data_IF_132501229254
#
_entry.id   IF_132501229254
#
_cell.length_a   1.000
_cell.length_b   1.000
_cell.length_c   1.000
_cell.angle_alpha   90.00
_cell.angle_beta   90.00
_cell.angle_gamma   90.00
#
_symmetry.space_group_name_H-M   'P 1'
#
loop_
_entity.id
_entity.type
_entity.pdbx_description
1 polymer ?
#
# COMPACT_ATOMS: atom_id res chain seq x y z
N UNK A 1 5.43 16.53 -5.15
CA UNK A 1 5.01 15.72 -4.15
C UNK A 1 5.53 15.84 -2.72
N UNK A 2 5.42 16.03 -1.44
CA UNK A 2 5.83 16.07 -0.21
C UNK A 2 5.37 14.91 0.55
N UNK A 3 5.89 14.39 1.26
CA UNK A 3 5.29 13.73 2.89
C UNK A 3 6.59 14.11 3.87
N UNK A 4 5.54 14.11 4.78
CA UNK A 4 6.26 14.19 6.10
C UNK A 4 6.21 13.35 7.06
N UNK A 5 6.87 12.18 7.51
CA UNK A 5 7.07 11.44 8.53
C UNK A 5 7.61 11.78 9.71
N UNK A 6 6.82 11.39 10.92
CA UNK A 6 7.43 11.30 12.37
C UNK A 6 8.15 10.07 12.82
N UNK A 7 9.44 10.07 12.23
CA UNK A 7 10.09 9.07 13.21
C UNK A 7 10.29 8.57 14.73
N UNK A 8 10.42 7.30 14.70
CA UNK A 8 10.42 7.06 16.22
C UNK A 8 11.83 6.24 16.22
N UNK A 9 12.45 6.19 17.36
CA UNK A 9 13.15 5.09 18.06
C UNK A 9 12.84 3.81 17.37
N UNK A 10 14.01 2.87 17.03
CA UNK A 10 14.02 1.69 16.48
C UNK A 10 13.56 1.48 15.28
N UNK A 11 13.52 3.01 14.50
CA UNK A 11 13.20 2.65 13.04
C UNK A 11 11.61 2.46 12.46
N UNK A 12 10.88 3.03 13.41
CA UNK A 12 9.05 2.84 13.30
C UNK A 12 9.28 4.17 12.58
N UNK A 13 8.15 4.38 11.78
CA UNK A 13 7.85 5.65 11.12
C UNK A 13 6.07 5.83 10.73
N UNK A 14 5.74 7.08 11.01
CA UNK A 14 3.98 6.87 10.67
C UNK A 14 3.82 8.47 9.99
N UNK A 15 3.52 8.40 8.83
CA UNK A 15 2.80 9.65 7.83
C UNK A 15 2.17 10.36 8.38
N UNK A 16 2.94 11.64 8.84
CA UNK A 16 2.16 12.98 9.58
C UNK A 16 1.04 13.41 8.37
N UNK A 17 1.61 14.07 7.30
CA UNK A 17 1.20 14.76 6.54
C UNK A 17 1.92 14.01 4.71
N UNK A 18 0.68 14.96 4.00
CA UNK A 18 0.92 14.54 2.45
C UNK A 18 0.09 15.46 1.65
N UNK A 19 1.06 16.36 0.92
CA UNK A 19 0.90 17.15 -0.22
C UNK A 19 0.91 16.64 -1.34
N UNK A 20 0.48 17.01 -2.60
CA UNK A 20 0.78 16.09 -4.10
C UNK A 20 0.42 17.88 -4.69
N UNK A 21 1.31 18.26 -5.69
CA UNK A 21 0.98 19.20 -6.71
C UNK A 21 1.63 18.79 -8.00
N UNK A 22 0.78 19.15 -9.31
CA UNK A 22 0.54 18.38 -10.36
C UNK A 22 1.57 19.74 -11.02
N UNK A 23 3.34 19.16 -10.73
CA UNK A 23 3.69 20.46 -11.89
C UNK A 23 3.91 20.03 -13.55
N UNK A 24 3.86 18.45 -13.39
CA UNK A 24 3.87 18.35 -15.14
C UNK A 24 5.10 18.25 -15.58
N UNK A 25 6.11 17.74 -14.81
CA UNK A 25 7.75 18.27 -14.85
C UNK A 25 8.16 17.29 -16.33
N UNK A 26 7.42 16.19 -16.89
CA UNK A 26 7.26 15.45 -18.07
C UNK A 26 6.95 15.81 -18.89
N UNK A 27 6.26 17.51 -18.93
CA UNK A 27 5.96 17.91 -20.51
C UNK A 27 7.34 18.51 -20.91
N UNK A 28 8.16 18.01 -22.12
CA UNK A 28 9.17 18.89 -22.46
C UNK A 28 8.93 19.90 -23.72
N UNK A 29 10.15 20.41 -24.06
CA UNK A 29 10.45 21.01 -24.93
C UNK A 29 10.33 19.99 -26.11
N UNK A 30 10.92 20.90 -27.37
CA UNK A 30 10.65 19.58 -28.56
C UNK A 30 12.23 18.74 -28.25
N UNK A 31 13.25 19.89 -27.37
CA UNK A 31 14.34 19.06 -27.72
C UNK A 31 15.04 18.53 -26.43
N UNK A 32 13.67 17.98 -25.66
CA UNK A 32 13.82 17.19 -24.35
C UNK A 32 14.30 17.77 -23.17
N UNK A 33 14.72 19.32 -23.03
CA UNK A 33 14.95 19.98 -22.34
C UNK A 33 13.16 20.22 -21.40
N UNK A 34 13.60 20.41 -20.30
CA UNK A 34 12.35 20.44 -19.68
C UNK A 34 11.81 22.25 -19.82
N UNK A 35 10.46 22.62 -19.61
CA UNK A 35 10.10 23.76 -20.07
C UNK A 35 9.72 24.87 -18.74
N UNK A 36 10.77 25.89 -19.24
CA UNK A 36 10.85 27.02 -17.82
C UNK A 36 9.78 27.42 -17.38
N UNK A 37 8.38 27.01 -17.97
CA UNK A 37 6.96 27.45 -17.49
C UNK A 37 6.81 26.32 -16.33
N UNK A 38 7.19 25.21 -16.21
CA UNK A 38 7.51 24.05 -15.40
C UNK A 38 8.35 24.50 -15.17
N UNK A 39 9.70 24.27 -14.67
CA UNK A 39 10.54 24.77 -14.01
C UNK A 39 10.61 25.73 -12.72
N UNK A 40 9.89 26.91 -13.36
CA UNK A 40 9.29 27.71 -12.45
C UNK A 40 7.63 27.08 -11.61
N UNK A 41 7.25 27.06 -11.54
CA UNK A 41 6.10 26.18 -11.42
C UNK A 41 7.04 25.12 -10.29
N UNK A 42 7.49 24.37 -10.25
CA UNK A 42 8.49 23.26 -9.69
C UNK A 42 9.34 23.92 -8.65
N UNK A 43 9.75 25.01 -8.69
CA UNK A 43 10.68 26.33 -7.68
C UNK A 43 9.29 26.66 -6.55
N UNK A 44 8.05 27.08 -7.42
CA UNK A 44 7.52 27.80 -6.40
C UNK A 44 6.98 26.36 -5.55
N UNK A 45 6.82 25.48 -5.91
CA UNK A 45 5.54 24.53 -5.58
C UNK A 45 7.09 23.57 -4.08
N UNK A 46 7.70 24.02 -4.41
CA UNK A 46 9.18 23.17 -3.26
C UNK A 46 9.23 24.65 -2.35
N UNK A 47 9.35 25.78 -2.61
CA UNK A 47 8.82 26.86 -1.37
C UNK A 47 7.79 26.63 -1.19
N UNK A 48 6.85 26.60 -1.35
CA UNK A 48 5.85 25.89 -0.77
C UNK A 48 6.21 24.53 0.37
N UNK A 49 5.99 23.82 -0.11
CA UNK A 49 6.79 22.31 0.13
C UNK A 49 7.69 22.72 1.73
N UNK A 50 9.27 23.50 1.60
CA UNK A 50 9.75 24.05 2.43
C UNK A 50 8.82 24.92 3.60
N UNK A 51 7.93 25.57 4.22
CA UNK A 51 7.07 26.39 4.08
C UNK A 51 6.75 25.54 5.39
N UNK A 52 5.80 24.52 4.86
CA UNK A 52 4.89 23.22 5.95
C UNK A 52 6.44 22.75 6.12
N UNK A 53 7.29 22.21 5.80
CA UNK A 53 8.28 21.70 6.69
C UNK A 53 9.15 22.13 7.68
N UNK A 54 8.88 23.79 7.85
CA UNK A 54 9.37 24.50 8.63
C UNK A 54 8.20 24.20 9.87
N UNK A 55 6.33 24.62 9.41
CA UNK A 55 5.47 24.57 10.14
C UNK A 55 5.41 22.99 11.42
N UNK A 56 5.93 21.83 10.22
CA UNK A 56 5.81 20.78 11.12
C UNK A 56 7.40 20.57 11.57
N UNK A 57 7.99 21.64 11.78
CA UNK A 57 9.27 21.53 12.47
C UNK A 57 10.06 20.09 12.05
N UNK A 58 10.07 19.84 10.73
CA UNK A 58 10.56 18.79 9.54
C UNK A 58 12.29 19.18 10.06
N UNK A 59 12.99 17.77 11.01
CA UNK A 59 14.65 17.71 11.23
C UNK A 59 15.34 17.99 9.79
N UNK A 60 15.02 17.07 9.08
CA UNK A 60 15.49 16.62 7.77
C UNK A 60 14.62 16.53 6.07
N UNK A 61 15.64 17.01 5.16
CA UNK A 61 14.48 16.71 4.18
C UNK A 61 15.38 16.09 3.36
N UNK A 62 14.57 14.93 2.75
CA UNK A 62 15.12 14.17 1.71
C UNK A 62 14.77 14.50 0.14
N UNK A 63 15.67 15.08 -0.83
CA UNK A 63 14.68 15.78 -2.31
C UNK A 63 15.13 14.75 -2.83
N UNK A 64 14.18 14.17 -3.85
CA UNK A 64 14.85 13.33 -4.86
C UNK A 64 13.71 13.44 -6.14
N UNK A 65 14.60 13.20 -7.07
CA UNK A 65 14.04 13.84 -8.46
C UNK A 65 14.34 12.50 -9.46
N UNK A 66 13.32 11.79 -10.07
CA UNK A 66 13.16 11.32 -11.23
C UNK A 66 13.72 10.94 -12.49
N UNK A 67 12.96 10.46 -13.15
CA UNK A 67 12.90 10.30 -14.88
C UNK A 67 12.69 11.85 -15.20
N UNK A 68 11.67 12.23 -14.89
CA UNK A 68 11.64 13.50 -15.68
C UNK A 68 12.77 14.74 -15.88
N UNK A 69 13.39 14.57 -14.46
CA UNK A 69 14.74 15.54 -14.73
C UNK A 69 15.90 14.62 -14.70
N UNK A 70 15.82 13.32 -14.51
CA UNK A 70 16.78 12.36 -15.03
C UNK A 70 17.58 12.12 -16.35
N UNK A 71 16.34 12.52 -17.33
CA UNK A 71 16.04 12.79 -18.88
C UNK A 71 16.05 13.65 -19.26
N UNK A 72 16.31 14.84 -18.52
CA UNK A 72 16.29 16.25 -19.26
C UNK A 72 17.69 16.74 -19.95
N UNK A 73 17.50 17.76 -21.03
CA UNK A 73 19.07 17.68 -21.20
C UNK A 73 19.65 19.13 -21.05
N UNK A 74 18.68 19.84 -19.95
CA UNK A 74 18.86 20.86 -19.16
C UNK A 74 18.95 20.40 -17.68
N UNK A 75 19.17 19.48 -16.99
CA UNK A 75 19.09 18.41 -15.79
C UNK A 75 20.18 19.64 -14.77
N UNK A 76 21.12 19.76 -15.01
CA UNK A 76 22.29 20.66 -14.73
C UNK A 76 21.72 22.47 -13.91
N UNK A 77 20.81 22.70 -15.46
CA UNK A 77 20.36 24.10 -15.06
C UNK A 77 19.41 24.10 -14.00
N UNK A 78 18.52 23.44 -14.23
CA UNK A 78 17.28 23.04 -13.32
C UNK A 78 17.60 22.63 -11.86
N UNK A 79 18.84 21.74 -11.32
CA UNK A 79 19.07 21.45 -10.31
C UNK A 79 19.92 23.25 -10.11
N UNK A 80 20.22 23.46 -10.25
CA UNK A 80 20.98 24.63 -10.00
C UNK A 80 20.15 25.68 -9.51
N UNK A 81 19.03 25.80 -10.45
CA UNK A 81 17.91 26.84 -10.24
C UNK A 81 17.23 26.66 -8.98
N UNK A 82 16.74 25.41 -8.55
CA UNK A 82 16.32 24.57 -7.56
C UNK A 82 17.32 24.83 -6.15
N UNK A 83 18.41 24.56 -6.56
CA UNK A 83 19.10 25.02 -5.38
C UNK A 83 19.34 26.49 -5.09
N UNK A 84 19.52 27.46 -6.27
CA UNK A 84 19.74 28.70 -5.70
C UNK A 84 18.82 29.21 -4.90
N UNK A 85 17.03 28.73 -5.73
CA UNK A 85 15.98 29.34 -5.59
C UNK A 85 15.23 29.09 -3.82
N UNK A 86 15.72 27.58 -3.51
CA UNK A 86 15.31 26.56 -2.31
C UNK A 86 16.01 26.73 -1.47
N UNK A 87 17.29 26.32 -1.53
CA UNK A 87 18.47 25.93 -0.96
C UNK A 87 18.30 24.37 -0.28
N UNK A 88 17.38 24.07 -1.26
CA UNK A 88 17.64 22.09 -1.38
C UNK A 88 18.48 21.58 -2.67
N UNK A 89 19.13 20.72 -2.28
CA UNK A 89 19.87 19.98 -3.08
C UNK A 89 19.08 18.57 -3.56
N UNK A 90 18.82 18.46 -4.65
CA UNK A 90 18.06 17.31 -5.20
C UNK A 90 18.79 15.93 -5.17
N UNK A 91 18.91 15.22 -4.63
CA UNK A 91 19.65 13.63 -5.03
C UNK A 91 18.76 13.36 -6.65
N UNK A 92 19.51 12.90 -7.79
CA UNK A 92 18.69 12.40 -8.65
C UNK A 92 18.62 11.01 -9.14
N UNK A 93 18.13 9.75 -9.13
CA UNK A 93 18.25 8.55 -8.82
C UNK A 93 18.29 7.81 -10.15
N UNK A 94 19.03 6.84 -10.10
CA UNK A 94 18.79 5.70 -11.14
C UNK A 94 17.89 5.56 -11.52
N UNK A 95 17.80 4.79 -12.95
CA UNK A 95 16.84 3.44 -13.29
C UNK A 95 16.47 2.43 -12.16
N UNK A 96 18.16 1.55 -11.89
CA UNK A 96 17.65 1.05 -10.80
C UNK A 96 17.83 1.06 -9.43
N UNK A 97 18.26 2.48 -9.06
CA UNK A 97 18.07 2.97 -7.78
C UNK A 97 16.80 2.80 -7.45
N UNK A 98 15.87 3.97 -8.87
CA UNK A 98 14.50 3.90 -8.43
C UNK A 98 13.70 2.84 -7.71
N UNK A 99 13.54 1.81 -9.14
CA UNK A 99 13.25 0.44 -9.00
C UNK A 99 13.70 -0.58 -7.84
N UNK A 100 14.70 -0.52 -7.46
CA UNK A 100 15.10 -1.00 -6.11
C UNK A 100 14.41 0.20 -4.75
N UNK A 101 14.12 1.09 -4.74
CA UNK A 101 13.32 2.07 -3.64
C UNK A 101 11.76 1.99 -3.59
N UNK A 102 11.16 1.31 -5.06
CA UNK A 102 9.99 1.05 -5.41
C UNK A 102 9.55 -0.41 -4.60
N UNK A 103 10.55 -1.36 -4.91
CA UNK A 103 10.63 -2.47 -3.99
C UNK A 103 10.89 -2.84 -2.65
N UNK A 104 11.36 -1.68 -2.39
CA UNK A 104 12.09 -1.32 -0.91
C UNK A 104 10.25 -0.94 -0.16
N UNK A 105 9.80 0.24 -1.20
CA UNK A 105 8.65 0.29 -0.15
C UNK A 105 7.17 -1.17 -0.22
N UNK A 106 7.44 -2.00 -0.88
CA UNK A 106 6.50 -2.80 -1.32
C UNK A 106 6.94 -4.25 -0.72
N UNK A 107 7.68 -4.55 -0.64
CA UNK A 107 8.49 -5.80 0.66
C UNK A 107 8.58 -5.19 1.59
N UNK A 108 8.53 -4.26 2.20
CA UNK A 108 8.46 -3.99 3.49
C UNK A 108 7.59 -3.24 4.35
N UNK A 109 6.27 -3.89 3.17
CA UNK A 109 4.65 -3.36 3.65
C UNK A 109 4.41 -4.51 3.11
N UNK A 110 4.03 -5.73 2.64
CA UNK A 110 3.59 -6.65 2.01
C UNK A 110 4.53 -7.96 2.09
N UNK A 111 3.47 -8.85 3.21
CA UNK A 111 4.00 -10.44 2.53
C UNK A 111 3.90 -11.52 1.75
N UNK A 112 3.96 -10.95 0.46
CA UNK A 112 4.17 -11.39 -0.76
C UNK A 112 5.49 -12.69 -0.99
N UNK A 113 5.51 -13.60 -0.62
CA UNK A 113 6.44 -13.95 -1.03
C UNK A 113 7.01 -14.21 -2.79
N UNK A 114 6.21 -14.40 -3.63
CA UNK A 114 6.56 -14.33 -5.24
C UNK A 114 6.08 -13.19 -5.33
N UNK A 115 6.50 -12.13 -6.42
CA UNK A 115 5.56 -10.73 -6.84
C UNK A 115 6.42 -10.22 -8.04
N UNK A 116 5.76 -9.95 -9.38
CA UNK A 116 6.00 -9.07 -10.50
C UNK A 116 5.17 -7.53 -9.86
N UNK A 117 6.22 -6.92 -9.71
CA UNK A 117 5.34 -5.56 -9.11
C UNK A 117 5.71 -4.42 -10.66
N UNK A 118 4.74 -4.08 -10.30
CA UNK A 118 4.58 -2.80 -11.80
C UNK A 118 4.37 -1.44 -11.23
N UNK A 119 5.26 -0.58 -11.68
CA UNK A 119 4.67 0.92 -11.45
C UNK A 119 5.01 1.65 -13.03
N UNK A 120 3.45 2.48 -13.18
CA UNK A 120 3.00 3.03 -14.51
C UNK A 120 3.23 4.43 -13.85
N UNK A 121 4.40 5.23 -13.90
CA UNK A 121 4.77 6.90 -14.20
C UNK A 121 4.19 7.31 -15.40
N UNK A 122 4.34 9.00 -15.21
CA UNK A 122 4.05 9.71 -16.47
C UNK A 122 4.63 9.26 -17.68
N UNK A 123 6.17 9.14 -17.54
CA UNK A 123 7.18 8.81 -18.51
C UNK A 123 7.50 7.58 -18.14
N UNK A 124 7.46 6.81 -17.62
CA UNK A 124 8.50 5.24 -17.22
C UNK A 124 7.12 4.84 -16.81
N UNK A 125 7.82 3.07 -17.01
CA UNK A 125 7.15 2.13 -16.50
C UNK A 125 7.66 1.22 -16.28
N UNK A 126 7.97 0.44 -14.94
CA UNK A 126 9.17 -0.45 -14.24
C UNK A 126 8.60 -1.99 -13.83
N UNK A 127 9.11 -2.73 -14.28
CA UNK A 127 8.79 -4.45 -13.52
C UNK A 127 10.13 -4.44 -12.17
N UNK A 128 9.44 -5.19 -11.65
CA UNK A 128 10.74 -5.83 -10.69
C UNK A 128 9.77 -7.04 -10.39
N UNK A 129 10.66 -8.35 -10.46
CA UNK A 129 9.63 -9.58 -10.27
C UNK A 129 11.32 -10.25 -8.97
N UNK A 130 10.40 -10.78 -8.17
CA UNK A 130 11.52 -11.24 -7.00
C UNK A 130 10.45 -12.02 -6.56
N UNK A 131 11.48 -13.19 -5.80
CA UNK A 131 10.93 -14.42 -4.91
C UNK A 131 11.64 -14.37 -3.51
N UNK A 132 11.34 -14.83 -2.41
CA UNK A 132 11.44 -15.17 -1.28
C UNK A 132 12.71 -13.61 -0.47
N UNK A 133 11.69 -12.73 -1.18
CA UNK A 133 12.37 -11.38 -0.72
C UNK A 133 13.61 -10.82 -1.63
N UNK A 134 13.91 -11.76 -2.30
CA UNK A 134 15.16 -11.44 -3.18
C UNK A 134 14.54 -10.81 -5.08
N UNK A 135 15.30 -10.10 -5.45
CA UNK A 135 14.84 -9.11 -6.63
C UNK A 135 15.57 -10.27 -7.58
N UNK A 136 14.92 -10.88 -8.51
CA UNK A 136 15.36 -11.53 -9.66
C UNK A 136 15.73 -10.65 -10.74
N UNK A 137 14.70 -10.19 -11.66
CA UNK A 137 14.69 -9.05 -12.65
C UNK A 137 14.36 -7.92 -12.24
N UNK A 138 14.84 -6.93 -12.95
CA UNK A 138 13.88 -5.35 -12.91
C UNK A 138 13.99 -4.77 -14.73
N UNK A 139 13.16 -4.52 -15.15
CA UNK A 139 13.07 -3.74 -16.10
C UNK A 139 11.93 -1.95 -16.30
N UNK A 140 12.98 -1.77 -17.09
CA UNK A 140 12.76 -0.13 -17.24
C UNK A 140 12.09 0.51 -18.44
N UNK A 141 11.13 0.60 -18.81
CA UNK A 141 10.68 1.45 -19.93
C UNK A 141 10.86 2.31 -19.90
N UNK A 142 11.15 3.20 -21.24
CA UNK A 142 11.06 4.91 -21.52
C UNK A 142 9.95 5.67 -21.69
N UNK A 143 8.85 4.97 -21.07
CA UNK A 143 7.28 5.22 -21.64
C UNK A 143 6.59 5.22 -20.32
N UNK A 144 5.45 5.76 -20.28
CA UNK A 144 4.52 5.55 -19.12
C UNK A 144 3.03 6.22 -19.87
N UNK A 145 2.25 6.75 -18.51
CA UNK A 145 0.55 7.29 -18.84
C UNK A 145 0.64 8.23 -19.79
N UNK A 146 1.55 9.37 -19.56
CA UNK A 146 1.84 10.46 -20.08
C UNK A 146 2.32 10.37 -21.37
N UNK A 147 3.18 9.45 -21.79
CA UNK A 147 4.20 9.52 -22.93
C UNK A 147 2.76 8.87 -23.90
N UNK A 148 2.83 7.67 -23.29
CA UNK A 148 1.66 6.38 -24.32
C UNK A 148 0.29 7.86 -24.46
N UNK A 149 -0.12 8.59 -23.90
CA UNK A 149 -0.94 9.27 -24.56
C UNK A 149 -0.51 10.22 -25.51
N UNK A 150 0.54 10.73 -25.42
CA UNK A 150 1.21 11.72 -25.97
C UNK A 150 1.29 11.02 -27.70
N UNK A 151 1.74 9.97 -27.35
CA UNK A 151 2.10 8.86 -28.65
C UNK A 151 1.02 8.52 -29.43
N UNK A 152 0.01 8.18 -28.53
CA UNK A 152 -1.14 7.71 -29.19
C UNK A 152 -2.58 8.13 -29.42
N UNK A 153 -2.80 8.91 -27.85
CA UNK A 153 -4.00 10.09 -28.07
C UNK A 153 -4.20 11.01 -28.88
N UNK A 154 -4.74 11.68 -29.11
CA UNK A 154 -5.17 13.29 -29.64
C UNK A 154 -6.10 13.54 -29.56
N UNK A 155 -6.89 14.99 -29.70
CA UNK A 155 -8.37 15.19 -29.49
C UNK A 155 -9.28 14.54 -31.17
N UNK A 156 -8.50 14.09 -32.09
CA UNK A 156 -8.86 13.52 -33.14
C UNK A 156 -8.67 12.16 -33.08
N UNK A 157 -8.19 11.39 -32.26
CA UNK A 157 -7.65 9.70 -32.13
C UNK A 157 -9.57 9.37 -31.49
N UNK A 158 -10.19 8.46 -31.94
CA UNK A 158 -11.40 8.03 -31.07
C UNK A 158 -10.50 7.10 -29.83
N UNK A 159 -11.38 6.77 -28.80
CA UNK A 159 -10.89 6.49 -27.76
C UNK A 159 -10.08 4.65 -28.25
N UNK A 160 -11.25 3.89 -28.78
CA UNK A 160 -11.05 2.48 -29.15
C UNK A 160 -9.66 2.13 -30.13
N UNK A 161 -9.25 3.78 -30.68
CA UNK A 161 -8.26 3.83 -31.71
C UNK A 161 -6.86 3.59 -30.63
N UNK A 162 -6.93 4.49 -29.74
CA UNK A 162 -5.39 4.93 -29.15
C UNK A 162 -5.62 3.21 -27.95
N UNK A 163 -6.33 2.61 -27.64
CA UNK A 163 -6.67 1.68 -26.92
C UNK A 163 -6.06 0.61 -27.51
N UNK A 164 -6.20 0.49 -28.67
CA UNK A 164 -5.90 -0.47 -29.58
C UNK A 164 -4.22 -0.62 -29.85
N UNK A 165 -4.05 0.88 -29.74
CA UNK A 165 -2.40 1.31 -30.43
C UNK A 165 -1.68 0.79 -29.02
N UNK A 166 -1.73 1.68 -27.84
CA UNK A 166 -1.58 1.32 -26.56
C UNK A 166 -0.91 0.21 -26.41
N UNK A 167 -2.25 -1.10 -26.63
CA UNK A 167 -2.31 -2.20 -26.27
C UNK A 167 -1.16 -2.76 -27.21
N UNK A 168 -1.42 -2.90 -28.55
CA UNK A 168 -0.47 -3.47 -29.58
C UNK A 168 1.06 -2.99 -28.94
N UNK A 169 1.24 -1.33 -28.85
CA UNK A 169 2.94 -0.93 -28.54
C UNK A 169 3.16 -1.94 -27.54
N UNK A 170 2.21 -1.79 -26.42
CA UNK A 170 2.73 -2.45 -24.64
C UNK A 170 2.83 -3.71 -25.09
N UNK A 171 2.36 -4.51 -25.54
CA UNK A 171 2.67 -6.25 -26.24
C UNK A 171 4.00 -6.38 -26.31
N UNK A 172 4.12 -5.61 -27.76
CA UNK A 172 5.42 -5.88 -28.49
C UNK A 172 7.02 -5.30 -27.72
N UNK A 173 6.06 -4.65 -26.77
CA UNK A 173 7.35 -4.02 -25.48
C UNK A 173 7.58 -5.06 -24.56
N UNK A 174 6.41 -6.13 -23.41
CA UNK A 174 6.78 -7.24 -23.24
C UNK A 174 7.12 -8.60 -23.97
N UNK A 175 7.10 -8.54 -25.22
CA UNK A 175 7.77 -9.99 -25.92
C UNK A 175 9.35 -9.55 -25.86
N UNK A 176 10.00 -8.16 -25.97
CA UNK A 176 11.33 -7.88 -25.55
C UNK A 176 11.66 -8.28 -24.47
N UNK A 177 10.96 -9.13 -23.52
CA UNK A 177 11.41 -9.14 -22.06
C UNK A 177 11.67 -10.30 -21.88
N UNK A 178 12.35 -11.42 -22.56
CA UNK A 178 12.41 -13.07 -22.22
C UNK A 178 12.05 -13.77 -20.85
N UNK A 179 12.91 -13.28 -19.49
CA UNK A 179 12.51 -13.56 -18.22
C UNK A 179 10.73 -13.51 -17.99
N UNK A 180 9.78 -12.70 -18.72
CA UNK A 180 8.67 -12.33 -18.46
C UNK A 180 7.68 -14.27 -18.46
N UNK A 181 8.34 -15.19 -19.03
CA UNK A 181 7.89 -15.99 -19.97
C UNK A 181 8.59 -17.33 -18.74
N UNK A 182 9.29 -16.48 -17.50
CA UNK A 182 10.41 -17.68 -16.62
C UNK A 182 9.56 -17.41 -15.40
N UNK A 183 7.98 -16.49 -15.14
CA UNK A 183 7.38 -16.13 -13.82
C UNK A 183 7.11 -17.45 -13.64
N UNK A 184 7.03 -18.00 -11.96
CA UNK A 184 6.45 -18.87 -11.55
C UNK A 184 5.04 -18.40 -11.61
N UNK A 185 4.43 -20.09 -11.81
CA UNK A 185 2.92 -19.80 -11.82
C UNK A 185 2.69 -19.04 -10.32
N UNK A 186 2.91 -19.25 -9.53
CA UNK A 186 2.59 -18.35 -7.55
C UNK A 186 2.55 -17.00 -7.75
N UNK A 187 3.43 -16.48 -9.00
CA UNK A 187 3.70 -15.11 -8.75
C UNK A 187 2.28 -14.14 -8.37
N UNK A 188 2.17 -13.15 -8.01
CA UNK A 188 1.20 -12.21 -7.85
C UNK A 188 1.13 -11.36 -8.32
N UNK A 189 0.22 -10.42 -9.04
CA UNK A 189 0.78 -9.03 -9.98
C UNK A 189 0.39 -8.12 -8.70
N UNK A 190 1.26 -7.00 -8.34
CA UNK A 190 1.29 -5.96 -7.36
C UNK A 190 1.38 -4.77 -7.88
N UNK A 191 0.13 -4.13 -7.93
CA UNK A 191 0.34 -2.69 -8.76
C UNK A 191 0.55 -1.46 -7.78
N UNK A 192 1.84 -0.78 -8.08
CA UNK A 192 1.97 0.69 -7.55
C UNK A 192 1.71 1.45 -8.24
N UNK A 193 1.90 2.95 -7.43
CA UNK A 193 1.69 4.27 -7.70
C UNK A 193 0.59 4.74 -8.08
N UNK A 194 0.42 6.20 -8.70
CA UNK A 194 -0.98 6.58 -8.96
C UNK A 194 -2.10 6.30 -9.85
N UNK A 195 -1.40 5.62 -10.83
CA UNK A 195 -2.48 4.96 -11.85
C UNK A 195 -3.61 3.25 -11.02
N UNK A 196 -2.92 2.61 -10.44
CA UNK A 196 -3.20 1.62 -9.70
C UNK A 196 -3.90 2.09 -8.39
N UNK A 197 -3.50 2.97 -7.91
CA UNK A 197 -4.17 3.43 -6.48
C UNK A 197 -5.75 4.22 -7.40
N UNK A 198 -5.67 5.06 -8.35
CA UNK A 198 -7.22 5.58 -9.09
C UNK A 198 -8.00 4.34 -9.64
N UNK A 199 -7.19 2.98 -10.27
CA UNK A 199 -7.91 1.76 -10.49
C UNK A 199 -8.54 1.36 -9.47
N UNK A 200 -8.10 1.05 -7.91
CA UNK A 200 -8.74 0.50 -6.88
C UNK A 200 -9.42 1.71 -6.14
N UNK A 201 -9.30 2.59 -6.30
CA UNK A 201 -10.68 3.77 -5.93
C UNK A 201 -11.62 3.34 -6.67
N UNK A 202 -11.40 3.46 -8.12
CA UNK A 202 -12.90 2.75 -8.42
C UNK A 202 -13.42 2.03 -8.38
N UNK A 203 -12.76 0.66 -8.27
CA UNK A 203 -13.12 -0.92 -7.96
C UNK A 203 -14.08 -0.73 -6.81
N UNK A 204 -13.12 -0.31 -5.89
CA UNK A 204 -14.04 -0.19 -4.43
C UNK A 204 -15.34 0.73 -4.62
N UNK A 205 -15.17 1.40 -5.09
CA UNK A 205 -16.76 2.28 -5.63
C UNK A 205 -17.34 1.68 -6.03
N UNK A 206 -17.84 0.89 -7.28
CA UNK A 206 -18.29 -0.19 -7.96
C UNK A 206 -19.02 -0.62 -7.23
N UNK A 207 -18.16 -1.62 -6.28
CA UNK A 207 -18.98 -2.81 -5.54
C UNK A 207 -19.29 -2.01 -3.96
N UNK A 208 -19.22 -0.94 -4.24
CA UNK A 208 -19.41 0.01 -2.63
C UNK A 208 -18.52 -1.10 -1.78
N UNK A 209 -17.35 -1.00 -1.75
CA UNK A 209 -16.99 -1.64 -0.98
C UNK A 209 -16.15 -0.99 0.67
N UNK A 210 -16.82 -1.52 1.57
CA UNK A 210 -16.74 -1.37 3.19
C UNK A 210 -16.08 -0.35 3.65
N UNK A 211 -14.43 -0.63 3.29
CA UNK A 211 -13.27 -0.33 3.66
C UNK A 211 -12.65 0.58 2.77
N UNK A 212 -12.11 1.57 3.60
CA UNK A 212 -11.59 2.73 2.80
C UNK A 212 -10.17 2.60 2.59
N UNK A 213 -9.71 1.30 2.60
CA UNK A 213 -7.87 1.20 2.34
C UNK A 213 -7.62 0.55 0.33
N UNK A 214 -6.72 1.33 0.45
CA UNK A 214 -6.02 0.73 -0.80
C UNK A 214 -4.99 -0.05 -0.47
N UNK A 215 -3.94 -0.09 0.48
CA UNK A 215 -2.93 -0.89 0.56
C UNK A 215 -3.76 -2.36 0.58
N UNK A 216 -2.85 -3.52 0.20
CA UNK A 216 -3.32 -4.82 0.14
C UNK A 216 -4.80 -4.90 -0.60
N UNK A 217 -5.32 -4.43 -1.38
CA UNK A 217 -6.97 -4.43 -2.04
C UNK A 217 -6.48 -5.57 -3.41
N UNK A 218 -7.45 -6.46 -2.98
CA UNK A 218 -7.27 -6.96 -4.16
C UNK A 218 -8.59 -7.00 -5.23
N UNK A 219 -7.95 -6.57 -6.58
CA UNK A 219 -8.56 -6.36 -7.53
C UNK A 219 -8.92 -7.44 -8.66
N UNK A 220 -10.08 -7.60 -8.93
CA UNK A 220 -10.08 -8.68 -9.92
C UNK A 220 -10.05 -8.16 -11.17
N UNK A 221 -9.53 -9.04 -12.11
CA UNK A 221 -8.91 -8.49 -13.48
C UNK A 221 -10.53 -8.08 -14.49
N UNK A 222 -11.22 -9.10 -13.85
CA UNK A 222 -13.10 -8.89 -14.25
C UNK A 222 -13.44 -7.64 -14.11
N UNK A 223 -12.94 -6.19 -12.87
CA UNK A 223 -13.56 -5.33 -12.37
C UNK A 223 -12.51 -4.49 -13.16
N UNK A 224 -11.45 -4.85 -13.26
CA UNK A 224 -10.59 -3.42 -14.31
C UNK A 224 -11.31 -3.76 -16.16
N UNK A 225 -11.37 -4.93 -16.46
CA UNK A 225 -12.28 -5.28 -17.43
C UNK A 225 -13.66 -4.25 -17.96
N UNK A 226 -14.54 -4.09 -16.40
CA UNK A 226 -16.17 -3.51 -16.22
C UNK A 226 -15.34 -1.32 -16.08
N UNK A 227 -14.25 -1.58 -15.60
CA UNK A 227 -13.61 0.48 -15.72
C UNK A 227 -13.27 0.60 -17.02
N UNK A 228 -12.49 -0.65 -17.42
CA UNK A 228 -12.13 0.44 -19.18
C UNK A 228 -13.12 0.28 -19.89
N UNK A 229 -14.29 -0.82 -20.06
CA UNK A 229 -15.26 -0.35 -20.59
C UNK A 229 -16.40 0.54 -20.32
N UNK A 230 -16.39 0.77 -18.88
CA UNK A 230 -17.25 2.49 -18.10
C UNK A 230 -16.67 3.42 -19.17
N UNK A 231 -14.79 3.74 -19.17
CA UNK A 231 -14.44 4.92 -19.29
C UNK A 231 -14.07 4.92 -20.33
N UNK A 232 -14.59 4.07 -21.92
CA UNK A 232 -14.98 4.09 -23.40
C UNK A 232 -16.12 5.01 -23.85
N UNK A 233 -16.99 4.50 -22.52
CA UNK A 233 -18.61 4.51 -23.28
C UNK A 233 -18.91 6.16 -22.36
N UNK A 234 -17.99 6.47 -21.71
CA UNK A 234 -18.09 7.74 -20.85
C UNK A 234 -17.98 8.82 -22.24
N UNK A 235 -18.77 9.87 -21.73
CA UNK A 235 -18.62 10.91 -21.96
C UNK A 235 -17.32 11.55 -21.93
N UNK A 236 -16.57 11.96 -23.17
CA UNK A 236 -14.85 12.88 -22.54
C UNK A 236 -15.17 13.97 -21.81
N UNK A 237 -16.44 14.70 -21.71
CA UNK A 237 -16.29 16.25 -21.05
C UNK A 237 -17.04 15.49 -19.54
N UNK A 238 -17.30 14.13 -19.23
CA UNK A 238 -18.00 13.73 -17.71
C UNK A 238 -16.87 13.04 -17.55
N UNK A 239 -15.47 12.45 -18.12
CA UNK A 239 -13.99 11.71 -17.43
C UNK A 239 -13.57 12.26 -16.08
N UNK A 240 -13.62 13.82 -15.93
CA UNK A 240 -13.03 14.68 -15.26
C UNK A 240 -13.78 14.46 -14.12
N UNK A 241 -14.96 14.03 -14.12
CA UNK A 241 -16.24 14.16 -12.56
C UNK A 241 -16.58 12.91 -12.29
N UNK A 242 -15.32 11.80 -13.10
CA UNK A 242 -15.67 10.16 -11.98
C UNK A 242 -14.80 10.21 -10.63
N UNK A 243 -16.06 9.89 -9.81
CA UNK A 243 -15.97 9.50 -8.72
C UNK A 243 -14.82 8.95 -8.07
N UNK A 244 -13.69 9.08 -7.71
CA UNK A 244 -12.33 7.85 -7.73
C UNK A 244 -11.40 8.35 -9.02
N UNK A 245 -11.34 8.87 -9.54
CA UNK A 245 -10.46 9.20 -10.20
C UNK A 245 -10.25 10.57 -10.18
N UNK A 246 -8.83 10.71 -10.26
CA UNK A 246 -8.26 12.48 -9.78
C UNK A 246 -7.81 13.14 -11.69
N UNK A 247 -9.05 14.29 -11.29
CA UNK A 247 -8.76 15.19 -12.50
C UNK A 247 -7.53 15.58 -12.57
N UNK A 248 -6.65 15.50 -12.12
CA UNK A 248 -5.04 15.46 -12.96
C UNK A 248 -4.41 14.10 -13.38
N UNK A 249 -5.38 13.61 -13.67
CA UNK A 249 -5.22 12.09 -14.26
C UNK A 249 -5.67 11.59 -15.16
N UNK A 250 -7.16 11.99 -15.85
CA UNK A 250 -7.99 11.73 -16.09
C UNK A 250 -7.95 11.45 -17.49
N UNK A 251 -7.10 12.55 -18.05
CA UNK A 251 -6.22 12.42 -19.68
C UNK A 251 -5.61 11.18 -19.50
N UNK A 252 -4.79 10.93 -18.88
CA UNK A 252 -3.51 9.77 -19.35
C UNK A 252 -4.12 8.62 -18.64
N UNK A 253 -4.93 8.16 -17.90
CA UNK A 253 -5.74 7.52 -17.16
C UNK A 253 -5.62 5.79 -17.96
N UNK A 254 -6.21 6.49 -18.83
CA UNK A 254 -6.81 5.37 -20.23
C UNK A 254 -5.81 4.50 -21.01
N UNK A 255 -4.65 5.46 -21.03
CA UNK A 255 -3.67 4.65 -21.60
C UNK A 255 -2.79 3.93 -20.73
N UNK A 256 -2.59 4.16 -19.01
CA UNK A 256 -2.30 3.35 -18.20
C UNK A 256 -3.36 2.56 -18.02
N UNK A 257 -4.15 2.43 -18.13
CA UNK A 257 -5.23 1.00 -17.91
C UNK A 257 -5.24 0.27 -18.74
N UNK A 258 -5.09 0.51 -20.22
CA UNK A 258 -4.81 -0.24 -21.18
C UNK A 258 -3.65 -0.92 -21.46
N UNK A 259 -2.46 -0.30 -20.79
CA UNK A 259 -1.09 -1.17 -20.32
C UNK A 259 -1.23 -2.10 -19.71
N UNK A 260 -1.64 -1.28 -18.13
CA UNK A 260 -1.98 -2.74 -17.07
C UNK A 260 -2.98 -4.13 -17.25
N UNK A 261 -3.80 -3.93 -18.40
CA UNK A 261 -4.61 -4.95 -18.94
C UNK A 261 -4.08 -5.63 -19.50
N UNK A 262 -3.20 -5.28 -20.75
CA UNK A 262 -1.92 -5.69 -21.67
C UNK A 262 -1.08 -6.61 -20.76
N UNK A 263 -0.74 -6.90 -19.28
CA UNK A 263 -0.17 -7.00 -18.58
C UNK A 263 -0.61 -8.56 -18.06
N UNK A 264 -2.06 -7.79 -17.84
CA UNK A 264 -2.54 -8.80 -16.61
C UNK A 264 -3.03 -10.13 -17.72
N UNK A 265 -3.58 -9.55 -18.92
CA UNK A 265 -4.16 -10.54 -20.00
C UNK A 265 -3.19 -11.18 -20.92
N UNK A 266 -1.87 -10.42 -21.00
CA UNK A 266 -0.81 -11.55 -21.65
C UNK A 266 0.03 -12.40 -20.84
N UNK A 267 0.03 -12.11 -19.72
CA UNK A 267 0.76 -12.99 -18.19
C UNK A 267 -0.45 -13.79 -17.40
N UNK A 268 -1.68 -13.67 -18.33
CA UNK A 268 -2.56 -14.98 -17.74
C UNK A 268 -2.89 -14.59 -15.71
N UNK A 269 -2.99 -13.19 -15.64
CA UNK A 269 -3.40 -12.70 -14.23
C UNK A 269 -4.59 -12.92 -14.20
N UNK A 270 -5.40 -12.91 -13.06
CA UNK A 270 -6.62 -12.91 -12.45
C UNK A 270 -6.81 -11.81 -11.61
N UNK A 271 -6.21 -11.50 -10.98
CA UNK A 271 -6.14 -10.32 -9.75
C UNK A 271 -4.98 -9.54 -9.91
N UNK A 272 -5.22 -7.92 -9.37
CA UNK A 272 -4.07 -7.37 -9.22
C UNK A 272 -3.81 -7.22 -7.61
N UNK A 273 -3.14 -7.06 -6.84
CA UNK A 273 -2.87 -6.50 -5.75
C UNK A 273 -2.48 -5.08 -5.52
N UNK A 274 -2.76 -4.59 -4.69
CA UNK A 274 -2.56 -2.94 -4.82
C UNK A 274 -1.65 -2.36 -3.56
N UNK A 275 -0.36 -2.16 -4.07
CA UNK A 275 0.27 -1.72 -2.62
C UNK A 275 -0.06 0.22 -2.65
N UNK A 276 -0.37 0.53 -1.70
CA UNK A 276 -0.02 1.93 -1.42
C UNK A 276 1.39 2.61 -1.41
N UNK A 277 2.13 1.44 -0.66
CA UNK A 277 3.56 2.08 -0.37
C UNK A 277 4.17 1.93 -1.85
N UNK A 278 5.52 2.19 -2.21
CA UNK A 278 6.40 2.76 -3.13
C UNK A 278 7.35 3.83 -2.88
N UNK A 279 7.93 4.21 -3.69
CA UNK A 279 9.01 5.03 -3.65
C UNK A 279 9.43 6.04 -2.82
N UNK A 280 8.38 6.51 -2.16
CA UNK A 280 8.87 7.41 -0.48
C UNK A 280 8.41 6.61 0.33
N UNK A 281 7.71 5.45 0.62
CA UNK A 281 7.63 4.49 1.69
C UNK A 281 9.41 3.86 1.65
N UNK A 282 9.69 3.54 -0.26
CA UNK A 282 11.43 2.97 0.05
C UNK A 282 12.46 3.75 0.53
N UNK A 283 11.97 5.02 0.30
CA UNK A 283 13.57 6.13 0.79
C UNK A 283 13.35 6.40 2.31
N UNK A 284 12.25 6.01 3.03
CA UNK A 284 12.03 5.98 4.36
C UNK A 284 12.16 4.15 5.00
N UNK A 285 12.04 3.62 4.48
CA UNK A 285 12.65 2.38 5.19
C UNK A 285 14.05 2.01 5.06
N UNK A 286 14.86 2.53 4.14
CA UNK A 286 16.08 2.75 3.82
C UNK A 286 16.66 3.77 4.64
N UNK A 287 16.03 4.70 5.27
CA UNK A 287 16.54 6.18 6.01
C UNK A 287 16.54 5.52 7.81
N UNK A 288 14.98 5.08 7.95
CA UNK A 288 14.67 5.06 9.19
C UNK A 288 15.18 3.40 9.65
N UNK A 289 14.70 2.39 9.10
CA UNK A 289 15.35 1.13 9.27
C UNK A 289 16.45 1.04 9.68
N UNK A 290 17.27 1.01 10.85
CA UNK A 290 18.57 0.93 11.63
C UNK A 290 19.17 0.09 10.59
N UNK A 291 20.60 -0.01 10.55
CA UNK A 291 21.57 -0.83 9.61
C UNK A 291 22.08 -2.11 10.43
N UNK A 292 21.68 -1.77 11.88
CA UNK A 292 21.41 -3.50 12.85
C UNK A 292 20.05 -4.46 12.33
N UNK A 293 19.10 -3.88 11.70
CA UNK A 293 17.85 -4.59 11.72
C UNK A 293 17.70 -5.27 10.25
N UNK A 294 17.52 -6.33 10.40
CA UNK A 294 17.12 -7.12 8.80
C UNK A 294 16.86 -6.67 7.72
N UNK A 295 17.61 -6.03 6.34
CA UNK A 295 16.74 -5.75 5.56
C UNK A 295 16.39 -6.83 4.43
N UNK A 296 15.57 -6.81 3.67
CA UNK A 296 14.51 -5.97 4.28
C UNK A 296 13.49 -6.68 5.52
N UNK A 297 12.75 -6.13 6.08
CA UNK A 297 11.83 -6.39 7.34
C UNK A 297 11.03 -8.05 7.17
N UNK A 298 11.36 -9.11 8.09
CA UNK A 298 11.16 -9.94 8.10
C UNK A 298 9.66 -10.19 8.39
N UNK A 299 9.50 -9.62 9.17
CA UNK A 299 8.09 -9.58 10.31
C UNK A 299 7.68 -8.35 9.98
N UNK A 300 6.87 -8.09 8.48
CA UNK A 300 6.34 -6.62 8.78
C UNK A 300 5.55 -6.41 9.16
N UNK A 301 4.06 -7.86 9.61
CA UNK A 301 3.02 -7.40 10.48
C UNK A 301 3.77 -6.69 11.81
N UNK A 302 4.58 -7.27 12.31
CA UNK A 302 5.10 -7.09 13.83
C UNK A 302 5.78 -5.92 13.64
N UNK A 303 6.66 -5.66 13.37
CA UNK A 303 6.93 -4.21 12.93
C UNK A 303 5.80 -2.79 12.48
N UNK A 304 5.15 -3.22 11.69
CA UNK A 304 3.69 -2.52 11.85
C UNK A 304 3.10 -2.36 13.15
N UNK A 305 2.76 -3.55 13.63
CA UNK A 305 1.92 -3.43 15.17
C UNK A 305 3.00 -2.80 16.19
N UNK A 306 4.27 -3.22 16.11
CA UNK A 306 5.02 -1.91 16.78
C UNK A 306 4.90 -0.44 16.67
N UNK A 307 5.02 -0.31 15.28
CA UNK A 307 5.03 1.23 15.02
C UNK A 307 3.80 1.90 15.62
N UNK A 308 2.19 1.23 15.63
CA UNK A 308 1.35 1.48 16.22
C UNK A 308 1.64 1.85 17.56
N UNK A 309 1.87 0.52 18.21
CA UNK A 309 2.01 0.68 19.65
C UNK A 309 3.19 1.64 19.98
N UNK A 310 4.13 1.96 19.99
CA UNK A 310 5.34 2.75 19.98
C UNK A 310 4.47 4.05 19.86
N UNK A 311 4.02 4.60 18.55
CA UNK A 311 3.45 5.85 18.22
C UNK A 311 2.66 6.82 19.43
N UNK A 312 1.57 5.55 19.67
CA UNK A 312 0.41 5.86 21.14
C UNK A 312 0.58 5.49 21.97
N UNK A 313 2.31 5.18 22.10
CA UNK A 313 2.82 5.51 23.79
C UNK A 313 2.39 3.85 25.05
N UNK A 314 1.98 2.92 23.78
CA UNK A 314 1.22 1.82 24.91
C UNK A 314 2.28 1.32 25.15
N UNK A 315 1.79 0.26 26.37
CA UNK A 315 2.78 -0.06 27.27
C UNK A 315 3.26 -2.00 26.19
N UNK A 316 4.04 -1.76 25.51
CA UNK A 316 4.61 -2.92 24.73
C UNK A 316 4.37 -4.00 25.10
N UNK A 317 5.08 -4.10 26.23
CA UNK A 317 5.48 -5.32 27.16
C UNK A 317 4.38 -6.40 27.89
N UNK A 318 3.37 -5.40 28.24
CA UNK A 318 2.00 -6.24 28.64
C UNK A 318 1.41 -6.21 27.24
N UNK A 319 1.22 -5.55 26.30
CA UNK A 319 0.74 -6.59 25.17
C UNK A 319 1.27 -7.61 24.39
N UNK A 320 2.83 -7.19 24.78
CA UNK A 320 3.60 -8.89 24.11
C UNK A 320 3.28 -9.95 25.16
N UNK A 321 2.98 -10.08 26.76
CA UNK A 321 2.19 -10.85 27.04
C UNK A 321 1.07 -11.04 27.27
N UNK A 322 0.21 -10.67 26.95
CA UNK A 322 -0.81 -10.84 26.56
C UNK A 322 -1.27 -11.74 25.09
N UNK A 323 -0.47 -11.46 24.14
CA UNK A 323 -0.02 -12.15 22.74
C UNK A 323 0.24 -13.59 23.02
N UNK A 324 1.09 -13.50 24.12
CA UNK A 324 2.10 -14.89 24.39
C UNK A 324 0.92 -15.72 24.77
N UNK A 325 -0.13 -15.38 25.89
CA UNK A 325 -0.95 -16.06 26.27
C UNK A 325 -1.93 -16.65 25.61
N UNK A 326 -2.23 -15.73 24.38
CA UNK A 326 -3.40 -15.72 23.83
C UNK A 326 -2.95 -16.69 22.58
N UNK A 327 -1.48 -16.87 21.86
CA UNK A 327 -1.32 -18.02 21.21
C UNK A 327 -0.82 -19.59 22.48
N UNK A 328 -0.47 -19.18 23.79
CA UNK A 328 -0.51 -20.54 24.48
C UNK A 328 -1.63 -21.51 24.52
N UNK A 329 -2.77 -20.26 24.62
CA UNK A 329 -4.58 -21.22 24.76
C UNK A 329 -4.91 -21.26 23.40
N UNK A 330 -4.70 -20.87 22.58
CA UNK A 330 -5.44 -20.59 21.18
C UNK A 330 -4.64 -22.75 20.73
N UNK A 331 -3.44 -22.34 21.03
CA UNK A 331 -2.27 -23.45 20.75
C UNK A 331 -3.12 -25.28 21.41
N UNK A 332 -3.63 -24.89 22.35
CA UNK A 332 -3.76 -25.85 23.79
C UNK A 332 -5.29 -26.07 23.57
N UNK A 333 -5.81 -25.19 23.15
CA UNK A 333 -7.40 -25.49 23.18
C UNK A 333 -7.74 -25.75 21.12
N UNK A 334 -6.89 -25.75 20.51
CA UNK A 334 -7.27 -26.52 19.47
C UNK A 334 -7.54 -27.58 19.11
N UNK A 335 -8.26 -29.01 20.00
CA UNK A 335 -8.84 -29.98 19.82
C UNK A 335 -10.31 -29.43 20.00
N UNK A 336 -10.76 -28.50 20.74
CA UNK A 336 -12.33 -27.98 20.73
C UNK A 336 -12.09 -27.03 19.71
N UNK A 337 -11.31 -26.03 19.22
CA UNK A 337 -12.00 -24.99 17.94
C UNK A 337 -11.48 -25.53 16.83
N UNK A 338 -10.47 -26.57 16.34
CA UNK A 338 -9.77 -27.18 15.05
C UNK A 338 -9.93 -25.83 14.11
N UNK A 339 -9.69 -24.80 14.72
CA UNK A 339 -9.43 -23.86 13.53
C UNK A 339 -7.59 -24.15 13.20
N UNK A 340 -7.20 -23.18 11.59
CA UNK A 340 -6.53 -23.19 10.85
C UNK A 340 -5.34 -22.15 11.40
N UNK A 341 -4.18 -22.30 11.57
CA UNK A 341 -3.33 -21.37 11.72
C UNK A 341 -2.87 -20.07 10.80
N UNK A 342 -3.76 -19.97 10.22
CA UNK A 342 -4.00 -18.74 9.68
C UNK A 342 -5.02 -17.97 10.69
N UNK A 343 -5.72 -17.70 11.59
CA UNK A 343 -6.28 -17.03 12.50
C UNK A 343 -4.98 -16.56 13.62
N UNK A 344 -3.76 -17.15 13.67
CA UNK A 344 -2.81 -16.37 14.05
C UNK A 344 -2.50 -15.27 14.08
N UNK A 345 -2.72 -14.84 13.34
CA UNK A 345 -2.68 -13.56 12.82
C UNK A 345 -3.72 -12.23 13.14
N UNK A 346 -4.70 -13.24 12.83
CA UNK A 346 -5.89 -12.49 13.58
C UNK A 346 -5.59 -12.12 14.79
N UNK A 347 -5.47 -13.22 15.94
CA UNK A 347 -5.47 -13.11 17.14
C UNK A 347 -3.98 -12.40 17.55
N UNK A 348 -2.64 -11.85 16.94
CA UNK A 348 -1.71 -11.19 17.01
C UNK A 348 -1.70 -9.73 16.70
N UNK A 349 -2.96 -9.40 15.75
CA UNK A 349 -3.20 -8.25 15.91
C UNK A 349 -4.47 -7.60 16.78
N UNK A 350 -5.15 -8.58 17.38
CA UNK A 350 -6.38 -8.21 18.33
C UNK A 350 -5.52 -8.45 19.55
N UNK A 351 -4.76 -8.60 19.39
CA UNK A 351 -4.12 -8.70 21.42
C UNK A 351 -3.40 -8.11 21.48
N UNK A 352 -2.59 -7.89 20.39
CA UNK A 352 -1.47 -6.76 20.78
C UNK A 352 -1.92 -5.14 20.68
N UNK A 353 -3.00 -4.90 20.31
CA UNK A 353 -3.78 -3.77 19.31
C UNK A 353 -4.86 -3.68 20.46
N UNK A 354 -5.37 -4.83 21.78
CA UNK A 354 -6.51 -4.49 22.30
C UNK A 354 -6.84 -3.61 23.41
N UNK A 355 -5.36 -3.03 23.78
CA UNK A 355 -4.97 -1.52 24.77
C UNK A 355 -4.82 -0.50 24.38
N UNK A 356 -5.35 -0.07 22.99
CA UNK A 356 -4.40 0.96 22.53
C UNK A 356 -4.76 2.17 22.95
N UNK A 357 -6.15 2.16 23.89
CA UNK A 357 -6.81 3.29 24.64
C UNK A 357 -7.18 3.02 25.63
N UNK A 358 -7.03 3.42 26.69
CA UNK A 358 -6.97 2.81 28.25
C UNK A 358 -8.31 3.84 29.16
N UNK A 359 -9.26 5.09 27.62
CA UNK A 359 -9.59 5.14 28.67
C UNK A 359 -11.52 4.58 28.22
N UNK A 360 -12.59 5.28 28.63
CA UNK A 360 -13.93 4.36 28.70
C UNK A 360 -14.23 3.62 27.31
N UNK A 361 -14.85 2.55 27.10
CA UNK A 361 -14.98 2.20 25.97
C UNK A 361 -14.25 1.71 25.30
N UNK A 362 -12.81 0.75 25.83
CA UNK A 362 -11.63 1.00 25.18
C UNK A 362 -11.22 0.19 23.86
N UNK A 363 -12.46 -1.20 23.80
CA UNK A 363 -12.90 -2.20 23.20
C UNK A 363 -13.14 -1.27 21.56
N UNK A 364 -13.61 -0.51 21.27
CA UNK A 364 -14.50 -0.02 20.51
C UNK A 364 -13.51 0.88 19.99
N UNK A 365 -12.93 1.65 20.59
CA UNK A 365 -11.88 2.28 20.34
C UNK A 365 -10.47 1.35 19.67
N UNK A 366 -10.47 0.49 20.64
CA UNK A 366 -9.53 -0.12 19.56
C UNK A 366 -9.94 -0.81 18.38
N UNK A 367 -10.99 -1.19 18.38
CA UNK A 367 -11.45 -1.92 16.97
C UNK A 367 -11.58 -1.35 15.81
N UNK A 368 -12.50 -0.03 16.28
CA UNK A 368 -12.12 1.09 15.38
C UNK A 368 -10.77 1.38 14.84
N UNK A 369 -9.91 1.30 15.50
CA UNK A 369 -8.32 1.73 15.07
C UNK A 369 -8.19 0.42 14.16
N UNK A 370 -8.29 -0.86 14.64
CA UNK A 370 -7.61 -1.59 13.56
C UNK A 370 -8.49 -1.67 12.31
N UNK A 371 -9.91 -1.25 12.37
CA UNK A 371 -10.58 -1.04 10.98
C UNK A 371 -9.94 -0.04 9.97
N UNK A 372 -9.78 0.94 10.67
CA UNK A 372 -9.07 1.97 10.16
C UNK A 372 -7.74 2.25 10.22
N UNK A 373 -6.87 1.36 10.76
CA UNK A 373 -5.64 1.40 10.38
C UNK A 373 -4.88 0.91 9.28
N UNK A 374 -3.66 1.41 9.06
CA UNK A 374 -2.86 1.07 7.80
C UNK A 374 -1.70 0.20 7.52
N UNK A 375 -2.47 -0.67 8.86
CA UNK A 375 -1.27 -2.18 9.09
C UNK A 375 -0.64 -2.61 8.10
N UNK A 376 0.61 -2.71 7.99
CA UNK A 376 1.59 -3.37 6.62
C UNK A 376 1.45 -5.08 6.95
N UNK A 377 1.87 -5.71 6.18
CA UNK A 377 1.79 -6.98 6.38
C UNK A 377 0.57 -7.89 6.34
N UNK A 378 -0.95 -7.41 6.11
CA UNK A 378 -2.09 -8.30 6.73
C UNK A 378 -3.14 -8.06 5.37
N UNK A 379 -4.37 -8.73 5.49
CA UNK A 379 -5.12 -9.26 4.76
C UNK A 379 -6.34 -7.92 5.07
N UNK A 380 -6.99 -7.41 3.69
CA UNK A 380 -8.59 -6.99 4.75
C UNK A 380 -9.66 -7.54 5.47
N UNK A 381 -9.17 -8.90 4.72
CA UNK A 381 -10.06 -9.90 5.79
C UNK A 381 -9.75 -9.87 7.39
N UNK A 382 -8.62 -10.06 7.11
CA UNK A 382 -8.10 -10.62 8.58
C UNK A 382 -7.81 -8.78 9.45
N UNK A 383 -7.77 -8.11 9.00
CA UNK A 383 -8.19 -6.69 9.63
C UNK A 383 -9.71 -6.51 10.23
N UNK A 384 -10.27 -6.99 9.49
CA UNK A 384 -12.19 -6.80 9.89
C UNK A 384 -12.14 -7.80 10.83
N UNK A 385 -11.89 -9.20 10.78
CA UNK A 385 -11.38 -10.54 11.94
C UNK A 385 -10.95 -10.06 13.06
N UNK A 386 -9.77 -9.26 13.49
CA UNK A 386 -9.23 -8.81 14.51
C UNK A 386 -9.61 -7.93 14.80
N UNK A 387 -10.76 -6.82 14.26
CA UNK A 387 -11.41 -6.04 14.65
C UNK A 387 -12.81 -6.67 15.84
N UNK A 388 -13.12 -7.48 14.97
CA UNK A 388 -14.22 -7.76 15.80
C UNK A 388 -13.85 -8.74 16.89
N UNK A 389 -12.90 -9.57 17.05
CA UNK A 389 -12.50 -10.09 17.88
C UNK A 389 -12.06 -8.97 18.80
N UNK A 390 -11.82 -7.92 18.81
CA UNK A 390 -11.73 -7.28 19.80
C UNK A 390 -12.52 -6.28 20.26
N UNK A 391 -13.50 -6.22 19.57
CA UNK A 391 -15.26 -5.84 19.78
C UNK A 391 -15.78 -6.83 20.48
N UNK A 392 -15.88 -7.97 20.36
CA UNK A 392 -16.68 -9.03 21.13
C UNK A 392 -16.30 -9.33 22.09
N UNK A 393 -14.88 -9.33 22.60
CA UNK A 393 -14.22 -10.09 23.61
C UNK A 393 -14.93 -9.09 25.03
N UNK A 394 -15.12 -7.93 24.45
CA UNK A 394 -15.22 -6.69 25.86
C UNK A 394 -16.77 -6.24 25.70
N UNK A 395 -17.37 -7.04 25.26
CA UNK A 395 -18.88 -6.44 24.94
C UNK A 395 -19.72 -8.05 25.03
N UNK A 396 -20.95 -8.00 25.61
CA UNK A 396 -21.90 -8.89 25.59
C UNK A 396 -23.54 -7.97 24.78
N UNK A 397 -23.27 -6.78 24.14
CA UNK A 397 -23.36 -6.11 22.94
C UNK A 397 -23.41 -6.27 22.26
N UNK A 398 -24.43 -5.52 21.02
CA UNK A 398 -24.06 -5.61 19.45
C UNK A 398 -23.14 -5.08 18.97
N UNK A 399 -22.28 -5.67 18.11
CA UNK A 399 -20.76 -4.93 17.55
C UNK A 399 -21.51 -3.93 17.13
N UNK A 400 -19.83 -3.02 17.11
CA UNK A 400 -19.93 -1.47 16.52
C UNK A 400 -19.95 -1.56 14.86
N UNK A 401 -19.98 -2.30 14.06
CA UNK A 401 -20.07 -2.67 12.65
C UNK A 401 -21.21 -3.64 12.20
N UNK A 402 -22.16 -3.20 11.02
CA UNK A 402 -22.93 -4.61 10.88
C UNK A 402 -21.55 -5.64 9.61
N UNK A 403 -21.91 -6.62 10.49
CA UNK A 403 -21.11 -7.43 9.87
C UNK A 403 -22.08 -7.85 8.43
N UNK A 404 -23.69 -7.96 8.20
CA UNK A 404 -23.21 -8.10 7.00
C UNK A 404 -22.74 -7.31 5.78
N UNK A 405 -22.47 -6.05 6.03
CA UNK A 405 -21.73 -5.97 4.95
C UNK A 405 -20.74 -6.16 4.58
N UNK A 406 -19.68 -7.16 5.38
CA UNK A 406 -18.69 -7.45 4.67
C UNK A 406 -18.93 -8.83 4.56
N UNK A 407 -19.93 -9.31 4.73
CA UNK A 407 -20.16 -10.77 4.23
C UNK A 407 -20.78 -11.19 2.66
N UNK A 408 -21.49 -9.67 2.29
CA UNK A 408 -22.36 -9.83 1.04
C UNK A 408 -21.05 -8.92 0.05
N UNK A 409 -19.90 -8.71 0.76
CA UNK A 409 -18.47 -8.54 -0.47
C UNK A 409 -17.81 -9.27 -0.38
N UNK A 410 -18.21 -10.85 0.09
CA UNK A 410 -17.22 -11.92 0.25
C UNK A 410 -15.65 -11.94 0.80
N UNK A 411 -15.76 -10.78 2.03
CA UNK A 411 -14.42 -9.93 2.60
C UNK A 411 -14.34 -11.47 3.63
N UNK A 412 -15.78 -11.73 4.40
CA UNK A 412 -15.40 -12.62 5.31
C UNK A 412 -16.66 -13.60 5.16
N UNK A 413 -16.49 -14.72 5.60
CA UNK A 413 -17.88 -15.92 5.69
C UNK A 413 -18.62 -16.36 7.01
N UNK A 414 -19.22 -17.16 7.42
CA UNK A 414 -19.89 -16.75 8.12
C UNK A 414 -19.13 -18.12 9.34
N UNK A 415 -18.12 -18.73 8.45
CA UNK A 415 -17.38 -19.75 9.52
C UNK A 415 -16.94 -18.46 9.93
N UNK A 416 -16.17 -17.59 9.39
CA UNK A 416 -15.32 -16.53 10.16
C UNK A 416 -16.02 -15.92 11.31
N UNK A 417 -17.19 -15.68 11.36
CA UNK A 417 -18.30 -14.83 12.11
C UNK A 417 -18.00 -16.13 13.34
N UNK A 418 -18.45 -17.22 12.96
CA UNK A 418 -18.20 -18.24 14.36
C UNK A 418 -16.97 -17.77 14.90
N UNK A 419 -15.63 -18.57 13.62
CA UNK A 419 -14.57 -18.46 14.73
C UNK A 419 -14.49 -17.10 15.48
N UNK A 420 -14.84 -16.09 15.02
CA UNK A 420 -14.45 -14.65 16.04
C UNK A 420 -14.75 -14.89 17.45
N UNK A 421 -16.28 -15.81 17.78
CA UNK A 421 -16.79 -16.09 18.79
C UNK A 421 -16.12 -16.24 19.94
N UNK A 422 -15.57 -17.46 19.22
CA UNK A 422 -14.51 -18.45 19.96
C UNK A 422 -13.15 -17.92 20.34
N UNK A 423 -12.21 -17.07 19.10
CA UNK A 423 -11.31 -16.22 19.01
C UNK A 423 -11.11 -15.10 20.15
N UNK A 424 -12.86 -14.38 20.38
CA UNK A 424 -12.66 -13.74 21.58
C UNK A 424 -12.75 -14.51 22.60
N UNK A 425 -13.31 -15.24 22.98
CA UNK A 425 -13.12 -15.91 24.35
C UNK A 425 -11.74 -16.06 24.57
N UNK A 426 -10.83 -16.81 23.86
CA UNK A 426 -9.52 -16.61 24.03
C UNK A 426 -8.53 -15.60 24.18
N UNK A 427 -8.97 -14.69 23.41
CA UNK A 427 -8.41 -13.32 23.90
C UNK A 427 -8.87 -12.74 25.43
N UNK A 428 -10.18 -12.87 25.65
CA UNK A 428 -10.85 -12.69 26.97
C UNK A 428 -10.09 -13.37 28.44
N UNK A 429 -9.88 -14.39 27.93
CA UNK A 429 -9.02 -15.34 28.69
C UNK A 429 -8.10 -15.23 29.04
N UNK A 430 -7.06 -14.34 28.01
CA UNK A 430 -5.55 -13.99 28.29
C UNK A 430 -5.33 -13.05 29.00
N UNK A 431 -5.92 -11.83 28.62
CA UNK A 431 -6.53 -10.69 29.06
C UNK A 431 -6.81 -10.30 30.78
N UNK A 432 -8.06 -11.19 30.90
CA UNK A 432 -8.21 -11.61 32.60
C UNK A 432 -7.02 -12.14 33.20
N UNK A 433 -6.04 -13.16 32.72
CA UNK A 433 -4.91 -13.55 33.20
C UNK A 433 -3.53 -12.74 34.06
N UNK A 434 -3.75 -11.61 32.93
CA UNK A 434 -2.42 -10.19 33.07
C UNK A 434 -3.26 -9.03 33.38
N UNK A 435 -4.40 -9.34 33.95
CA UNK A 435 -5.14 -7.93 34.21
C UNK A 435 -4.33 -7.13 35.40
N UNK A 436 -3.29 -7.83 35.84
CA UNK A 436 -2.77 -6.48 36.96
C UNK A 436 -1.27 -6.06 35.66
N UNK A 437 -1.32 -6.25 34.99
CA UNK A 437 -0.10 -5.96 33.90
C UNK A 437 0.98 -5.81 34.30
N UNK A 438 1.23 -6.93 35.08
CA UNK A 438 2.83 -7.44 36.03
C UNK A 438 3.19 -8.47 35.11
N UNK A 439 2.74 -9.44 34.40
CA UNK A 439 2.89 -10.29 33.84
C UNK A 439 3.60 -11.45 34.83
N UNK A 440 3.02 -11.91 35.35
CA UNK A 440 3.15 -12.64 36.52
C UNK A 440 2.74 -14.44 36.21
N UNK A 441 2.04 -14.80 35.40
CA UNK A 441 1.43 -15.90 34.58
C UNK A 441 2.46 -15.92 33.11
N UNK A 442 3.47 -17.25 33.44
CA UNK A 442 4.16 -17.21 32.13
C UNK A 442 3.96 -18.38 31.48
N UNK A 443 3.34 -19.33 31.55
CA UNK A 443 2.76 -20.52 31.37
C UNK A 443 1.17 -20.73 31.81
N UNK A 444 0.43 -21.55 30.42
CA UNK A 444 -0.86 -21.79 30.98
C UNK A 444 -0.53 -23.60 30.27
N UNK A 445 -1.07 -24.43 31.22
CA UNK A 445 -0.96 -25.59 31.02
C UNK A 445 -2.45 -26.16 30.92
N UNK A 446 -3.09 -26.59 30.46
CA UNK A 446 -4.30 -27.16 30.31
C UNK A 446 -4.53 -28.64 30.21
N UNK A 447 -5.47 -29.34 30.66
CA UNK A 447 -5.64 -30.78 30.68
C UNK A 447 -7.38 -30.79 29.93
N UNK A 448 -7.50 -31.55 28.73
CA UNK A 448 -8.93 -31.49 28.47
C UNK A 448 -9.59 -32.83 29.36
N UNK A 449 -10.20 -32.83 30.57
CA UNK A 449 -10.89 -33.74 30.66
C UNK A 449 -12.25 -34.64 29.86
N UNK A 450 -12.33 -35.36 29.16
CA UNK A 450 -13.51 -35.48 28.33
C UNK A 450 -14.48 -36.05 28.83
N UNK A 451 -15.69 -35.99 28.49
CA UNK A 451 -16.90 -36.48 29.10
C UNK A 451 -17.29 -37.99 28.37
#
# INVERSE_FOLDING_TARGET
>A
RLVIFDVLEGGYFMVADEMVEAVRLGETEIDGSLKQTRVMQAINTVKVFKKLCAVFRVDKILAVATAAVRRAKNQRTFLNEMFGSTGLKFKVVSEEEEANLVYQGVINSMEIPKGLIMEIGGSGTKFVYYNRRNILHTEVFSFGAATLAEMFGGADVAPEETERKVAEFFRQQLETVDWLDELDPETQFIGVGGSFRNLSALARRMRKYPLDMTHNYNLPVTDLNAICDMLRTADPSKKNRIKGLTSVRADVFPCALTAIKCVADTLGFSKIITSACGLREGIMFNYAVPLTLEKPITDVLGHSILTYLNYLGCNVAHAEQVYNLTIQLFKQLRVLHKFPRMYVRVLRVAALLNETFKYYDNARHAAYMILNSNLYGISHRDIVLAAYVTDVFNKNEAPLTDWDKFREKGIITDEDVEAVKKLAVILGLAVAFDRSNAGVIMEINRDVLGD
#
